data_IF_631526913361
#
_entry.id   IF_631526913361
#
_cell.length_a   1.000
_cell.length_b   1.000
_cell.length_c   1.000
_cell.angle_alpha   90.00
_cell.angle_beta   90.00
_cell.angle_gamma   90.00
#
_symmetry.space_group_name_H-M   'P 1'
#
loop_
_entity.id
_entity.type
_entity.pdbx_description
1 polymer ?
#
# COMPACT_ATOMS: atom_id res chain seq x y z
N UNK A 1 -2.26 10.34 -2.55
CA UNK A 1 -2.54 9.26 -1.71
C UNK A 1 -1.70 8.33 -1.97
N UNK A 2 -1.01 7.25 -1.12
CA UNK A 2 -0.86 5.75 -1.63
C UNK A 2 -1.79 4.85 -2.07
N UNK A 3 -2.05 4.76 -3.60
CA UNK A 3 -2.84 3.91 -3.33
C UNK A 3 -2.47 2.12 -3.45
N UNK A 4 -1.60 1.90 -4.09
CA UNK A 4 -0.89 0.49 -3.58
C UNK A 4 0.51 0.57 -3.86
N UNK A 5 0.69 -1.06 -2.94
CA UNK A 5 2.67 -1.08 -3.39
C UNK A 5 2.08 -2.44 -4.21
N UNK A 6 3.33 -3.12 -5.64
CA UNK A 6 3.33 -4.17 -5.42
C UNK A 6 4.97 -4.50 -5.81
N UNK A 7 5.22 -6.07 -6.17
CA UNK A 7 6.28 -6.68 -6.52
C UNK A 7 6.20 -7.03 -7.83
N UNK A 8 7.51 -6.90 -8.65
CA UNK A 8 7.42 -8.00 -9.68
C UNK A 8 6.64 -9.52 -9.96
N UNK A 9 5.81 -10.24 -10.81
CA UNK A 9 6.15 -9.17 -12.04
C UNK A 9 4.19 -7.64 -11.50
N UNK A 10 4.10 -7.04 -12.04
CA UNK A 10 3.38 -6.45 -12.10
C UNK A 10 2.46 -5.62 -13.47
N UNK A 11 1.44 -5.47 -13.16
CA UNK A 11 0.81 -4.60 -14.54
C UNK A 11 -0.04 -3.29 -14.09
N UNK A 12 0.45 -2.25 -14.53
CA UNK A 12 -0.41 -1.17 -14.02
C UNK A 12 -0.97 -0.39 -15.62
N UNK A 13 -1.70 0.35 -15.28
CA UNK A 13 -2.27 1.14 -16.36
C UNK A 13 -3.59 0.60 -17.12
N UNK A 14 -3.90 -0.04 -17.03
CA UNK A 14 -4.97 -1.08 -17.74
C UNK A 14 -6.57 -0.82 -17.03
N UNK A 15 -6.28 0.07 -16.23
CA UNK A 15 -7.86 0.73 -16.01
C UNK A 15 -8.16 2.39 -16.80
N UNK A 16 -7.35 2.69 -17.79
CA UNK A 16 -7.24 3.63 -18.58
C UNK A 16 -7.19 3.16 -19.75
N UNK A 17 -7.66 2.35 -20.24
CA UNK A 17 -7.47 1.73 -21.63
C UNK A 17 -8.90 2.76 -22.65
N UNK A 18 -9.30 3.34 -21.94
CA UNK A 18 -11.17 4.12 -21.67
C UNK A 18 -10.66 5.76 -21.82
N UNK A 19 -11.55 6.30 -22.32
CA UNK A 19 -11.25 8.34 -21.71
C UNK A 19 -11.21 8.52 -20.55
N UNK A 20 -11.34 7.59 -19.72
CA UNK A 20 -11.34 8.03 -18.43
C UNK A 20 -9.43 7.72 -17.67
N UNK A 21 -9.19 9.20 -17.18
CA UNK A 21 -7.54 9.32 -17.12
C UNK A 21 -7.58 9.38 -15.40
N UNK A 22 -7.03 9.01 -14.88
CA UNK A 22 -6.35 8.75 -13.44
C UNK A 22 -5.32 9.40 -13.29
N UNK A 23 -5.28 10.58 -12.98
CA UNK A 23 -3.84 11.28 -12.92
C UNK A 23 -2.75 11.05 -11.81
N UNK A 24 -2.26 9.68 -11.71
CA UNK A 24 -2.08 9.37 -10.75
C UNK A 24 -0.05 8.92 -11.35
N UNK A 25 0.61 8.56 -10.10
CA UNK A 25 1.87 8.39 -10.75
C UNK A 25 2.87 7.22 -10.24
N UNK A 26 3.89 6.76 -10.40
CA UNK A 26 4.56 5.52 -10.21
C UNK A 26 5.79 5.97 -9.49
N UNK A 27 6.31 5.54 -8.18
CA UNK A 27 7.66 5.42 -7.88
C UNK A 27 7.81 4.41 -7.73
N UNK A 28 9.38 4.24 -8.03
CA UNK A 28 10.15 3.11 -7.72
C UNK A 28 10.87 2.89 -6.15
N UNK A 29 10.87 2.20 -5.25
CA UNK A 29 11.29 1.92 -4.27
C UNK A 29 12.90 1.22 -4.13
N UNK A 30 12.55 0.81 -5.53
CA UNK A 30 14.03 -0.08 -5.45
C UNK A 30 14.80 0.45 -7.13
N UNK A 31 15.64 -0.10 -7.44
CA UNK A 31 16.03 -0.30 -9.06
C UNK A 31 14.78 -1.61 -9.93
N UNK A 32 13.97 -1.11 -10.35
CA UNK A 32 13.35 -1.88 -11.28
C UNK A 32 13.47 -1.50 -13.21
N UNK A 33 13.21 -2.85 -13.49
CA UNK A 33 13.21 -2.95 -14.65
C UNK A 33 11.68 -2.49 -14.94
N UNK A 34 10.61 -1.54 -16.46
CA UNK A 34 9.57 -1.16 -16.53
C UNK A 34 9.83 -1.42 -18.10
N UNK A 35 8.85 -1.91 -18.33
CA UNK A 35 8.35 -2.09 -19.74
C UNK A 35 7.43 -1.16 -19.90
N UNK A 36 6.80 -0.88 -21.03
CA UNK A 36 5.77 0.43 -21.38
C UNK A 36 5.23 0.06 -22.38
N UNK A 37 4.04 0.47 -22.69
CA UNK A 37 3.23 -0.30 -24.23
C UNK A 37 2.27 0.50 -23.94
N UNK A 38 1.78 0.89 -25.82
CA UNK A 38 0.96 1.81 -25.93
C UNK A 38 -0.38 1.45 -26.10
N UNK A 39 -1.11 2.40 -25.81
CA UNK A 39 -3.00 1.87 -25.68
C UNK A 39 -3.22 1.20 -26.82
N UNK A 40 -3.01 1.83 -27.70
CA UNK A 40 -3.27 0.66 -29.35
C UNK A 40 -2.95 -0.39 -29.20
N UNK A 41 -1.73 -0.80 -28.76
CA UNK A 41 -1.10 -2.24 -28.73
C UNK A 41 -1.99 -2.90 -27.84
N UNK A 42 -2.00 -2.45 -27.02
CA UNK A 42 -2.87 -3.25 -25.85
C UNK A 42 -4.13 -3.32 -26.20
N UNK A 43 -4.76 -2.44 -27.13
CA UNK A 43 -6.27 -2.98 -27.24
C UNK A 43 -5.83 -4.05 -28.76
N UNK A 44 -5.21 -3.90 -29.04
CA UNK A 44 -4.91 -4.96 -30.55
C UNK A 44 -4.67 -6.36 -29.88
N UNK A 45 -3.54 -6.42 -29.13
CA UNK A 45 -3.10 -7.71 -28.24
C UNK A 45 -4.97 -8.36 -27.88
N UNK A 46 -5.15 -7.25 -26.93
CA UNK A 46 -6.44 -7.97 -26.03
C UNK A 46 -7.59 -8.89 -27.34
N UNK A 47 -7.79 -7.93 -28.62
CA UNK A 47 -8.57 -8.80 -29.63
C UNK A 47 -8.02 -9.70 -29.95
N UNK A 48 -6.89 -9.93 -30.57
CA UNK A 48 -6.09 -10.84 -31.36
C UNK A 48 -5.98 -12.04 -30.37
N UNK A 49 -5.77 -11.66 -29.42
CA UNK A 49 -5.90 -12.85 -28.25
C UNK A 49 -6.94 -13.40 -27.37
N UNK A 50 -8.02 -12.46 -28.07
CA UNK A 50 -9.47 -12.97 -27.19
C UNK A 50 -9.91 -12.65 -25.60
N UNK A 51 -8.42 -11.76 -24.73
CA UNK A 51 -8.60 -11.43 -23.72
C UNK A 51 -8.90 -11.06 -22.75
N UNK A 52 -10.03 -10.27 -23.42
CA UNK A 52 -11.19 -9.54 -22.84
C UNK A 52 -11.83 -9.99 -21.52
N UNK A 53 -12.11 -11.97 -21.26
CA UNK A 53 -12.65 -12.36 -20.22
C UNK A 53 -11.20 -12.28 -18.82
N UNK A 54 -9.47 -12.43 -19.43
CA UNK A 54 -9.16 -12.07 -18.82
C UNK A 54 -8.66 -10.48 -17.46
N UNK A 55 -9.24 -9.98 -19.02
CA UNK A 55 -8.78 -8.49 -19.15
C UNK A 55 -9.57 -8.14 -17.45
N UNK A 56 -10.88 -8.23 -17.64
CA UNK A 56 -12.35 -7.83 -16.38
C UNK A 56 -11.85 -8.64 -15.41
N UNK A 57 -11.51 -9.69 -15.43
CA UNK A 57 -11.70 -10.92 -13.84
C UNK A 57 -10.28 -9.84 -13.22
N UNK A 58 -9.06 -9.44 -14.36
CA UNK A 58 -7.85 -8.49 -13.51
C UNK A 58 -8.31 -7.53 -12.98
N UNK A 59 -9.10 -7.30 -13.27
CA UNK A 59 -9.94 -5.25 -12.88
C UNK A 59 -10.57 -5.58 -11.70
N UNK A 60 -11.33 -6.82 -12.23
CA UNK A 60 -12.58 -7.05 -11.07
C UNK A 60 -11.84 -7.24 -9.71
N UNK A 61 -10.64 -7.74 -9.80
CA UNK A 61 -9.62 -8.35 -8.72
C UNK A 61 -8.92 -7.03 -8.36
N UNK A 62 -8.69 -6.26 -8.78
CA UNK A 62 -7.73 -4.89 -8.44
C UNK A 62 -8.77 -3.89 -7.97
N UNK A 63 -10.23 -3.58 -8.44
CA UNK A 63 -11.13 -3.26 -7.96
C UNK A 63 -11.63 -3.67 -7.11
N UNK A 64 -12.09 -4.90 -6.52
CA UNK A 64 -12.34 -5.64 -5.37
C UNK A 64 -11.27 -5.38 -4.34
N UNK A 65 -10.00 -5.39 -4.63
CA UNK A 65 -8.87 -4.69 -3.46
C UNK A 65 -9.12 -3.36 -3.54
N UNK A 66 -9.13 -2.41 -4.24
CA UNK A 66 -9.18 -1.52 -3.68
C UNK A 66 -10.50 -0.49 -3.25
N UNK A 67 -11.64 -0.98 -3.20
CA UNK A 67 -13.06 -1.39 -2.58
C UNK A 67 -12.60 -1.73 -1.18
N UNK A 68 -12.18 -2.77 -0.82
CA UNK A 68 -11.94 -3.40 0.30
C UNK A 68 -10.56 -2.87 1.50
N UNK A 69 -9.89 -2.11 0.59
CA UNK A 69 -8.48 -1.66 1.45
C UNK A 69 -8.95 0.00 1.58
N UNK A 70 -9.45 0.45 0.32
CA UNK A 70 -9.59 1.89 0.23
C UNK A 70 -11.13 2.41 0.58
N UNK A 71 -11.85 1.64 0.42
CA UNK A 71 -13.51 1.95 1.29
C UNK A 71 -13.67 1.77 2.17
N UNK A 72 -13.07 1.81 3.81
CA UNK A 72 -13.37 1.16 4.77
C UNK A 72 -14.98 1.66 5.03
N UNK A 73 -15.47 1.17 5.85
CA UNK A 73 -17.01 2.16 5.99
C UNK A 73 -17.56 3.24 6.76
N UNK A 74 -16.01 3.96 6.26
CA UNK A 74 -16.02 5.29 7.24
C UNK A 74 -14.50 5.90 7.08
N UNK A 75 -14.01 7.20 7.36
CA UNK A 75 -12.70 6.84 7.51
C UNK A 75 -12.12 6.27 8.93
N UNK A 76 -10.58 5.75 8.00
CA UNK A 76 -9.79 4.79 9.70
C UNK A 76 -9.70 5.91 10.40
N UNK A 77 -9.76 5.73 11.43
CA UNK A 77 -9.05 6.47 12.89
C UNK A 77 -7.50 6.42 12.43
N UNK A 78 -6.99 7.19 13.91
CA UNK A 78 -5.51 7.16 13.54
C UNK A 78 -4.81 5.96 13.96
N UNK A 79 -5.65 5.20 14.87
CA UNK A 79 -5.00 3.85 15.44
C UNK A 79 -5.07 2.92 14.24
N UNK A 80 -6.57 2.51 13.17
CA UNK A 80 -6.42 1.64 12.37
C UNK A 80 -5.71 1.87 11.09
N UNK A 81 -5.49 3.52 10.95
CA UNK A 81 -4.27 3.62 9.93
C UNK A 81 -3.00 3.01 10.21
N UNK A 82 -2.45 3.44 11.86
CA UNK A 82 -1.21 3.42 12.04
C UNK A 82 -0.96 1.65 12.88
N UNK A 83 -2.14 0.69 12.77
CA UNK A 83 -2.25 -0.09 13.00
C UNK A 83 -1.92 -1.04 11.56
N UNK A 84 -2.45 -0.92 10.72
CA UNK A 84 -2.14 -1.07 9.29
C UNK A 84 -0.97 -1.18 8.58
N UNK A 85 -0.06 0.14 8.99
CA UNK A 85 1.23 0.37 8.56
C UNK A 85 2.03 0.02 9.61
N UNK A 86 1.71 -0.08 10.32
CA UNK A 86 3.14 -1.18 11.38
C UNK A 86 2.75 -2.70 10.95
N UNK A 87 1.37 -3.35 10.40
CA UNK A 87 1.68 -4.79 9.78
C UNK A 87 2.57 -4.53 8.49
N UNK A 88 2.04 -3.55 7.48
CA UNK A 88 2.97 -3.44 6.21
C UNK A 88 4.36 -3.56 6.47
N UNK A 89 5.17 -2.51 6.94
CA UNK A 89 6.61 -2.41 7.98
C UNK A 89 7.11 -3.94 7.85
N UNK A 90 6.59 -4.57 9.11
CA UNK A 90 6.43 -5.84 9.33
C UNK A 90 7.13 -6.66 8.05
N UNK A 91 6.33 -6.49 7.48
CA UNK A 91 6.35 -7.60 5.94
C UNK A 91 7.46 -6.86 4.78
N UNK A 92 7.96 -5.76 5.16
CA UNK A 92 8.85 -5.49 4.62
C UNK A 92 10.21 -5.96 4.88
N UNK A 93 11.06 -5.93 4.00
CA UNK A 93 12.56 -6.54 4.02
C UNK A 93 13.12 -5.89 5.32
N UNK A 94 13.94 -6.49 6.27
CA UNK A 94 14.49 -6.10 7.53
C UNK A 94 15.76 -5.32 7.39
N UNK A 95 16.47 -4.87 6.22
CA UNK A 95 17.00 -4.75 5.93
C UNK A 95 16.43 -2.45 5.93
N UNK A 96 15.06 -2.66 5.26
CA UNK A 96 14.71 -1.08 4.87
C UNK A 96 13.79 -0.92 6.13
N UNK A 97 13.35 -1.97 6.89
CA UNK A 97 12.36 -1.99 8.05
C UNK A 97 13.28 -1.33 9.47
N UNK A 98 14.71 -1.48 8.97
CA UNK A 98 15.82 -0.95 10.23
C UNK A 98 16.41 0.18 9.63
N UNK A 99 16.19 0.71 8.56
CA UNK A 99 16.77 1.52 7.70
C UNK A 99 16.14 3.11 8.02
N UNK A 100 15.05 3.04 8.92
CA UNK A 100 14.04 4.08 8.79
C UNK A 100 12.75 3.99 10.23
N UNK A 101 12.49 4.99 11.12
CA UNK A 101 11.91 5.14 12.26
C UNK A 101 10.28 4.52 11.86
N UNK A 102 9.58 3.49 12.52
CA UNK A 102 7.98 3.13 12.43
C UNK A 102 7.45 4.72 12.20
N UNK A 103 8.03 5.94 12.89
CA UNK A 103 7.21 7.09 12.93
C UNK A 103 7.52 7.57 11.64
N UNK A 104 8.43 7.67 10.90
CA UNK A 104 8.98 8.27 9.77
C UNK A 104 7.98 7.31 8.85
N UNK A 105 7.78 6.27 8.92
CA UNK A 105 6.96 5.53 7.48
C UNK A 105 5.66 5.47 7.30
N UNK A 106 5.19 5.92 8.55
CA UNK A 106 3.76 5.75 9.01
C UNK A 106 2.97 7.06 8.53
N UNK A 107 4.26 8.02 8.90
CA UNK A 107 3.79 9.67 8.06
C UNK A 107 4.08 10.05 6.96
N UNK A 108 5.07 9.33 6.54
CA UNK A 108 4.76 9.00 4.56
C UNK A 108 3.96 8.32 4.21
N UNK A 109 3.34 7.64 4.40
CA UNK A 109 2.34 7.06 4.15
C UNK A 109 0.69 7.50 4.75
N UNK A 110 0.69 8.34 5.41
CA UNK A 110 -0.72 8.68 6.01
C UNK A 110 -1.02 10.35 6.11
N UNK A 111 -1.97 11.13 6.43
CA UNK A 111 -1.89 12.33 6.87
C UNK A 111 -2.01 12.71 7.86
N UNK A 112 -1.35 11.99 8.86
CA UNK A 112 -1.56 12.05 10.54
C UNK A 112 0.00 12.48 10.79
N UNK A 113 -0.71 13.59 11.88
CA UNK A 113 0.03 14.50 12.71
C UNK A 113 1.44 13.75 13.04
N UNK A 114 2.81 14.21 13.24
CA UNK A 114 3.96 13.33 13.95
C UNK A 114 3.38 13.00 15.69
N UNK A 115 2.88 13.75 15.98
CA UNK A 115 2.41 13.74 17.30
C UNK A 115 1.34 12.83 17.45
N UNK A 116 0.23 13.02 17.15
CA UNK A 116 -0.72 11.63 16.51
C UNK A 116 0.01 10.26 16.99
N UNK A 117 0.88 10.53 15.55
CA UNK A 117 1.55 8.61 15.61
C UNK A 117 2.07 8.59 16.33
N UNK A 118 3.27 9.26 17.40
CA UNK A 118 4.17 9.08 18.70
C UNK A 118 3.28 8.84 19.91
N UNK A 119 2.24 9.18 20.03
CA UNK A 119 1.08 9.34 21.07
C UNK A 119 0.71 7.55 21.14
N UNK A 120 0.38 7.29 19.76
CA UNK A 120 -0.09 5.92 19.68
C UNK A 120 0.76 5.04 19.95
N UNK A 121 1.85 5.20 18.89
CA UNK A 121 2.83 4.42 19.16
C UNK A 121 3.72 3.54 20.65
N UNK A 122 3.83 5.59 21.68
CA UNK A 122 4.09 4.99 22.49
C UNK A 122 3.51 4.11 23.55
N UNK A 123 1.48 4.69 23.36
CA UNK A 123 0.64 3.38 23.65
C UNK A 123 1.12 2.02 23.53
N UNK A 124 0.82 1.63 22.51
CA UNK A 124 1.32 0.28 21.72
C UNK A 124 2.68 -0.37 22.31
N UNK A 125 3.91 0.79 22.75
CA UNK A 125 5.07 -0.10 23.33
C UNK A 125 4.97 -0.11 24.82
N UNK A 126 4.08 0.89 25.74
CA UNK A 126 4.09 0.83 26.71
C UNK A 126 3.10 -0.20 26.85
N UNK A 127 2.03 -0.65 26.44
CA UNK A 127 0.73 -2.05 26.50
C UNK A 127 1.37 -3.26 25.89
N UNK A 128 3.06 -3.37 25.98
CA UNK A 128 3.88 -4.45 25.00
C UNK A 128 3.07 -5.05 23.59
N UNK A 129 2.22 -4.01 22.86
CA UNK A 129 1.88 -4.53 21.64
C UNK A 129 3.12 -4.77 20.30
N UNK A 130 4.14 -3.88 20.61
CA UNK A 130 5.36 -3.58 19.77
C UNK A 130 6.13 -3.26 20.57
N UNK A 131 7.40 -3.92 20.08
CA UNK A 131 8.89 -3.87 20.54
C UNK A 131 9.40 -3.09 19.61
N UNK A 132 10.29 -1.61 20.29
CA UNK A 132 11.04 -0.57 19.04
C UNK A 132 12.05 -0.23 19.86
N UNK A 133 13.54 -0.32 19.32
CA UNK A 133 14.57 0.48 19.52
C UNK A 133 14.87 1.83 18.40
N UNK A 134 15.42 2.07 19.58
CA UNK A 134 15.62 3.89 18.28
C UNK A 134 14.44 4.16 17.68
N UNK A 135 13.48 3.95 18.08
CA UNK A 135 12.39 4.40 17.11
C UNK A 135 11.93 3.37 16.34
N UNK A 136 13.02 2.14 15.71
CA UNK A 136 12.65 1.56 14.66
C UNK A 136 11.67 0.21 15.14
N UNK A 137 10.76 -0.07 14.49
CA UNK A 137 9.92 -1.39 14.47
C UNK A 137 10.70 -2.75 14.81
N UNK A 138 10.86 -3.49 16.02
CA UNK A 138 11.22 -4.54 15.64
C UNK A 138 10.40 -6.02 15.61
N UNK A 139 9.23 -5.78 16.52
CA UNK A 139 8.51 -7.05 16.64
C UNK A 139 7.02 -6.38 16.54
N UNK A 140 6.26 -6.91 16.80
CA UNK A 140 4.80 -7.02 16.38
C UNK A 140 4.60 -8.11 17.69
N UNK A 141 4.05 -7.80 18.93
CA UNK A 141 3.26 -8.97 19.09
C UNK A 141 2.08 -9.58 19.31
N UNK A 142 1.20 -8.45 19.36
CA UNK A 142 -0.74 -8.80 19.16
C UNK A 142 -1.09 -7.46 19.38
N UNK A 143 -1.41 -6.62 18.14
CA UNK A 143 -2.42 -5.82 17.85
C UNK A 143 -3.65 -5.59 18.22
N UNK A 144 -3.99 -4.69 19.55
CA UNK A 144 -5.72 -4.92 19.56
C UNK A 144 -6.43 -4.65 18.30
N UNK A 145 -7.69 -5.07 18.20
CA UNK A 145 -8.56 -5.02 17.06
C UNK A 145 -9.39 -3.42 17.13
N UNK A 146 -9.43 -3.07 18.44
CA UNK A 146 -9.76 -1.40 18.55
C UNK A 146 -9.22 -0.60 19.51
N UNK A 147 -9.35 0.49 19.46
CA UNK A 147 -8.71 1.00 20.56
C UNK A 147 -9.72 2.56 20.61
#
# INVERSE_FOLDING_TARGET
>A
MMLSTARSPAVFGLANLTDIYFNDYIKTVSPCLIGTLATERVNEIIKEKALWGLLSKQLMFVYSRLYNNVMPQGAPTAYEMIRQQLVKLMEEDEAYRLSMTAERYIREKTQLSRSGVMRILADLKTGGFIEMEEGRLIKINKLPARY
#
